data_IF_513678398702
#
_entry.id   IF_513678398702
#
_cell.length_a   1.000
_cell.length_b   1.000
_cell.length_c   1.000
_cell.angle_alpha   90.00
_cell.angle_beta   90.00
_cell.angle_gamma   90.00
#
_symmetry.space_group_name_H-M   'P 1'
#
loop_
_entity.id
_entity.type
_entity.pdbx_description
1 polymer ?
#
# COMPACT_ATOMS: atom_id res chain seq x y z
N UNK A 1 -58.98 36.34 -12.96
CA UNK A 1 -57.86 35.47 -13.92
C UNK A 1 -56.76 35.55 -12.25
N UNK A 2 -56.79 33.97 -12.78
CA UNK A 2 -55.92 33.14 -11.28
C UNK A 2 -54.15 33.43 -11.99
N UNK A 3 -53.26 33.43 -11.01
CA UNK A 3 -51.99 32.94 -11.12
C UNK A 3 -51.95 31.63 -11.26
N UNK A 4 -50.69 31.46 -11.59
CA UNK A 4 -50.30 29.74 -11.77
C UNK A 4 -48.60 30.37 -11.20
N UNK A 5 -47.89 30.62 -10.38
CA UNK A 5 -46.51 30.50 -10.11
C UNK A 5 -45.99 28.79 -10.42
N UNK A 6 -44.81 29.10 -11.62
CA UNK A 6 -44.28 27.63 -11.69
C UNK A 6 -42.73 27.91 -10.80
N UNK A 7 -43.09 26.64 -10.23
CA UNK A 7 -42.09 25.94 -9.12
C UNK A 7 -41.65 25.22 -9.92
N UNK A 8 -39.77 25.75 -9.61
CA UNK A 8 -38.39 25.05 -10.08
C UNK A 8 -37.95 23.66 -9.41
N UNK A 9 -38.41 22.72 -10.05
CA UNK A 9 -37.84 21.34 -8.61
C UNK A 9 -36.20 21.34 -9.43
N UNK A 10 -35.56 21.45 -8.20
CA UNK A 10 -34.19 21.07 -8.24
C UNK A 10 -33.67 19.91 -7.84
N UNK A 11 -33.88 18.84 -9.02
CA UNK A 11 -32.90 17.48 -8.59
C UNK A 11 -32.05 17.29 -8.39
N UNK A 12 -31.78 17.21 -7.18
CA UNK A 12 -30.56 16.63 -6.78
C UNK A 12 -30.34 15.42 -6.73
N UNK A 13 -29.64 14.32 -7.67
CA UNK A 13 -28.91 13.22 -8.02
C UNK A 13 -28.23 12.82 -6.97
N UNK A 14 -28.36 12.43 -5.94
CA UNK A 14 -27.61 11.68 -4.82
C UNK A 14 -27.05 10.21 -5.47
N UNK A 15 -26.04 10.83 -5.97
CA UNK A 15 -25.18 9.32 -6.31
C UNK A 15 -25.00 8.48 -5.11
N UNK A 16 -26.00 7.36 -5.30
CA UNK A 16 -25.34 6.13 -4.33
C UNK A 16 -24.19 5.30 -4.87
N UNK A 17 -23.20 5.34 -4.23
CA UNK A 17 -22.19 4.79 -4.60
C UNK A 17 -22.45 3.30 -3.68
N UNK A 18 -22.19 2.14 -5.03
CA UNK A 18 -22.66 1.07 -4.28
C UNK A 18 -21.90 0.44 -3.87
N UNK A 19 -21.90 -0.13 -2.26
CA UNK A 19 -20.99 -0.87 -1.86
C UNK A 19 -20.18 -2.03 -2.76
N UNK A 20 -19.20 -1.48 -2.71
CA UNK A 20 -17.87 -2.60 -3.67
C UNK A 20 -18.37 -4.19 -2.34
N UNK A 21 -19.32 -4.87 -3.83
CA UNK A 21 -19.35 -6.41 -3.44
C UNK A 21 -17.87 -7.07 -3.87
N UNK A 22 -17.75 -7.62 -2.50
CA UNK A 22 -16.68 -8.12 -2.45
C UNK A 22 -16.59 -9.97 -2.98
N UNK A 23 -15.86 -9.74 -3.75
CA UNK A 23 -16.45 -11.19 -4.62
C UNK A 23 -15.55 -12.44 -3.66
N UNK A 24 -16.11 -13.52 -3.22
CA UNK A 24 -15.86 -14.57 -2.74
C UNK A 24 -14.93 -15.31 -3.13
N UNK A 25 -13.98 -15.29 -1.91
CA UNK A 25 -12.69 -16.43 -2.20
C UNK A 25 -13.58 -17.75 -1.69
N UNK A 26 -13.00 -18.93 -2.14
CA UNK A 26 -13.65 -19.95 -1.28
C UNK A 26 -12.97 -19.91 0.23
N UNK A 27 -13.72 -19.84 0.98
CA UNK A 27 -13.59 -20.74 2.41
C UNK A 27 -13.61 -19.23 3.60
N UNK A 28 -13.64 -18.29 3.65
CA UNK A 28 -13.62 -17.40 3.93
C UNK A 28 -14.26 -16.26 4.02
N UNK A 29 -15.41 -14.91 4.10
CA UNK A 29 -15.25 -13.91 3.47
C UNK A 29 -14.42 -12.56 4.12
N UNK A 30 -13.91 -11.96 3.56
CA UNK A 30 -13.00 -11.06 4.40
C UNK A 30 -13.33 -9.84 4.56
N UNK A 31 -13.45 -9.87 6.33
CA UNK A 31 -14.91 -8.84 6.96
C UNK A 31 -14.12 -7.31 6.04
N UNK A 32 -15.23 -6.24 5.74
CA UNK A 32 -15.19 -5.30 5.49
C UNK A 32 -14.15 -4.04 5.16
N UNK A 33 -14.24 -3.99 6.76
CA UNK A 33 -13.22 -3.16 7.36
C UNK A 33 -11.59 -3.26 6.42
N UNK A 34 -11.63 -4.58 6.11
CA UNK A 34 -10.13 -4.83 5.47
C UNK A 34 -10.13 -4.38 3.92
N UNK A 35 -11.43 -4.13 3.28
CA UNK A 35 -11.72 -3.92 1.78
C UNK A 35 -11.20 -2.35 1.70
N UNK A 36 -10.65 -2.02 0.84
CA UNK A 36 -10.18 -0.86 0.57
C UNK A 36 -10.36 -0.43 -1.37
N UNK A 37 -10.99 0.68 -1.67
CA UNK A 37 -11.18 1.14 -3.00
C UNK A 37 -9.90 1.70 -3.24
N UNK A 38 -8.71 1.45 -3.81
CA UNK A 38 -7.43 1.64 -4.60
C UNK A 38 -7.54 2.40 -5.85
N UNK A 39 -6.62 3.72 -6.12
CA UNK A 39 -5.90 3.68 -7.68
C UNK A 39 -4.53 3.54 -7.34
N UNK A 40 -3.83 3.11 -8.69
CA UNK A 40 -2.55 2.85 -8.71
C UNK A 40 -2.08 4.00 -9.55
N UNK A 41 -0.83 4.86 -8.77
CA UNK A 41 -0.25 6.00 -9.16
C UNK A 41 1.12 5.59 -9.37
N UNK A 42 1.36 6.72 -11.05
CA UNK A 42 2.57 6.51 -11.64
C UNK A 42 3.70 7.02 -11.01
N UNK A 43 3.68 7.62 -9.78
CA UNK A 43 4.84 8.30 -9.24
C UNK A 43 6.09 7.20 -8.64
N UNK A 44 6.22 6.04 -9.85
CA UNK A 44 7.69 5.58 -9.40
C UNK A 44 8.58 6.77 -9.45
N UNK A 45 9.95 6.34 -8.58
CA UNK A 45 10.77 7.09 -8.17
C UNK A 45 11.40 7.95 -9.23
N UNK A 46 11.55 9.30 -9.37
CA UNK A 46 12.48 9.91 -10.63
C UNK A 46 14.21 10.18 -10.07
N UNK A 47 14.72 9.35 -11.05
CA UNK A 47 14.28 8.75 -12.62
C UNK A 47 13.79 7.16 -12.20
N UNK A 48 12.53 7.13 -12.74
CA UNK A 48 12.35 5.51 -13.05
C UNK A 48 13.31 4.85 -12.87
N UNK A 49 12.96 3.58 -12.09
CA UNK A 49 14.44 2.47 -12.01
C UNK A 49 13.85 1.77 -12.77
N UNK A 50 14.28 0.75 -13.75
CA UNK A 50 14.19 -0.75 -14.07
C UNK A 50 15.02 -1.75 -14.01
N UNK A 51 14.19 -2.50 -13.45
CA UNK A 51 15.00 -3.73 -13.41
C UNK A 51 14.51 -5.18 -14.43
N UNK A 52 15.59 -6.02 -15.21
CA UNK A 52 14.83 -6.90 -15.76
C UNK A 52 13.05 -6.50 -16.97
N UNK A 53 13.57 -5.15 -17.07
CA UNK A 53 12.52 -5.03 -18.31
C UNK A 53 11.00 -4.39 -17.19
N UNK A 54 11.16 -4.37 -15.90
CA UNK A 54 10.01 -3.87 -15.31
C UNK A 54 10.50 -2.95 -14.53
N UNK A 55 9.53 -2.03 -14.33
CA UNK A 55 9.31 -0.82 -13.57
C UNK A 55 9.73 -1.15 -12.01
N UNK A 56 10.45 -0.62 -11.25
CA UNK A 56 10.58 -0.77 -9.58
C UNK A 56 10.74 -0.16 -8.86
N UNK A 57 10.78 0.00 -7.60
CA UNK A 57 10.36 0.86 -7.01
C UNK A 57 9.51 0.76 -5.95
N UNK A 58 9.28 2.12 -4.59
CA UNK A 58 8.22 2.29 -3.92
C UNK A 58 7.23 3.04 -5.33
N UNK A 59 6.09 2.29 -5.83
CA UNK A 59 5.13 3.25 -6.32
C UNK A 59 4.02 4.24 -5.49
N UNK A 60 3.06 4.67 -6.00
CA UNK A 60 2.09 5.23 -5.10
C UNK A 60 1.34 4.92 -5.50
N UNK A 61 -0.23 4.88 -4.32
CA UNK A 61 -1.85 4.34 -4.39
C UNK A 61 -2.50 5.82 -4.14
N UNK A 62 -3.77 5.77 -4.00
CA UNK A 62 -4.96 6.57 -3.45
C UNK A 62 -5.22 5.61 -2.72
N UNK A 63 -5.87 5.62 -1.49
CA UNK A 63 -6.71 4.95 -1.10
C UNK A 63 -8.12 5.84 -1.25
N UNK A 64 -8.93 5.21 -2.62
CA UNK A 64 -10.07 5.95 -2.80
C UNK A 64 -11.10 5.99 -1.19
N UNK A 65 -11.66 4.71 -0.58
CA UNK A 65 -12.44 4.69 -0.09
C UNK A 65 -11.89 5.60 1.36
N UNK A 66 -10.52 5.76 2.15
CA UNK A 66 -10.35 7.04 2.65
C UNK A 66 -9.70 8.14 2.22
N UNK A 67 -10.70 9.17 2.80
CA UNK A 67 -10.35 10.71 2.32
C UNK A 67 -9.09 11.33 3.19
N UNK A 68 -8.80 10.82 4.25
CA UNK A 68 -7.47 11.63 5.26
C UNK A 68 -6.65 10.62 4.99
N UNK A 69 -6.58 9.80 4.01
CA UNK A 69 -5.17 9.28 4.05
C UNK A 69 -4.88 8.96 2.44
N UNK A 70 -5.01 10.12 1.14
CA UNK A 70 -4.99 9.59 -0.14
C UNK A 70 -3.35 9.12 -0.89
N UNK A 71 -2.73 8.84 -0.13
CA UNK A 71 -1.45 8.42 -0.58
C UNK A 71 -0.70 7.07 0.04
N UNK A 72 -0.24 6.45 -0.37
CA UNK A 72 0.30 4.99 0.22
C UNK A 72 1.40 5.05 -0.51
N UNK A 73 2.20 4.08 0.06
CA UNK A 73 3.16 3.63 -1.12
C UNK A 73 3.17 2.14 -1.51
N UNK A 74 3.71 1.70 -2.43
CA UNK A 74 3.06 0.29 -2.68
C UNK A 74 4.62 -0.20 -3.53
N UNK A 75 5.19 -1.30 -2.79
CA UNK A 75 5.91 -2.36 -3.27
C UNK A 75 5.58 -3.52 -3.86
N UNK A 76 5.59 -3.43 -4.98
CA UNK A 76 5.62 -4.61 -6.00
C UNK A 76 6.37 -6.05 -4.97
N UNK A 77 5.53 -6.92 -4.94
CA UNK A 77 5.50 -8.45 -3.96
C UNK A 77 5.39 -9.49 -5.51
N UNK A 78 4.61 -8.85 -6.15
CA UNK A 78 4.14 -10.31 -7.47
C UNK A 78 4.57 -9.89 -8.50
N UNK A 79 5.66 -10.54 -9.30
CA UNK A 79 5.91 -10.48 -10.56
C UNK A 79 4.97 -10.92 -11.96
N UNK A 80 4.21 -11.92 -11.41
CA UNK A 80 2.97 -12.87 -12.02
C UNK A 80 1.94 -12.53 -12.74
N UNK A 81 1.45 -10.98 -12.05
CA UNK A 81 0.33 -10.17 -12.40
C UNK A 81 0.69 -8.62 -12.52
N UNK A 82 -0.53 -8.13 -13.69
CA UNK A 82 -0.15 -6.94 -13.83
C UNK A 82 -1.12 -6.06 -13.49
N UNK A 83 -0.47 -4.55 -13.07
CA UNK A 83 -1.16 -3.55 -12.82
C UNK A 83 -1.06 -2.20 -13.69
N UNK A 84 -2.25 -1.99 -14.10
CA UNK A 84 -2.04 -0.37 -15.13
C UNK A 84 -2.09 0.92 -14.24
N UNK A 85 -1.00 1.74 -14.67
CA UNK A 85 -1.47 3.26 -14.26
C UNK A 85 -2.74 3.97 -14.70
N UNK A 86 -3.14 4.56 -13.25
CA UNK A 86 -4.48 4.58 -13.12
C UNK A 86 -5.57 3.41 -12.60
N UNK A 87 -5.20 2.36 -12.88
CA UNK A 87 -6.46 1.22 -12.81
C UNK A 87 -6.72 1.40 -11.60
N UNK A 88 -8.17 1.24 -10.97
CA UNK A 88 -8.68 1.11 -9.77
C UNK A 88 -8.91 -0.53 -9.62
N UNK A 89 -8.92 -0.37 -8.33
CA UNK A 89 -8.82 -1.97 -7.85
C UNK A 89 -9.63 -2.19 -6.27
N UNK A 90 -10.33 -3.05 -5.81
CA UNK A 90 -10.61 -3.02 -4.60
C UNK A 90 -9.58 -4.37 -4.32
N UNK A 91 -9.06 -3.57 -3.11
CA UNK A 91 -7.48 -4.34 -2.01
C UNK A 91 -7.90 -4.81 -0.81
N UNK A 92 -8.02 -5.98 -0.23
CA UNK A 92 -7.85 -6.53 0.94
C UNK A 92 -6.81 -6.58 1.36
N UNK A 93 -6.87 -5.48 2.46
CA UNK A 93 -5.35 -5.42 3.58
C UNK A 93 -5.17 -6.26 4.46
N UNK A 94 -4.20 -7.09 4.46
CA UNK A 94 -3.54 -7.78 5.32
C UNK A 94 -2.50 -6.98 6.22
N UNK A 95 -2.33 -7.38 7.10
CA UNK A 95 -1.29 -6.71 8.42
C UNK A 95 -0.60 -7.55 8.76
N UNK A 96 1.06 -7.58 8.36
CA UNK A 96 1.62 -8.70 8.70
C UNK A 96 2.41 -9.28 10.29
N UNK A 97 1.81 -8.00 11.03
CA UNK A 97 1.13 -8.53 12.83
C UNK A 97 0.39 -9.45 13.09
N UNK A 98 -0.72 -9.48 11.81
CA UNK A 98 -2.29 -10.64 11.94
C UNK A 98 -1.58 -11.92 12.19
N UNK A 99 -2.58 -12.94 12.58
CA UNK A 99 -2.81 -14.35 12.38
C UNK A 99 -3.52 -14.94 11.22
N UNK A 100 -3.72 -13.60 10.06
CA UNK A 100 -4.61 -14.15 9.49
C UNK A 100 -4.44 -13.69 7.76
N UNK A 101 -3.82 -14.74 7.06
CA UNK A 101 -2.69 -14.69 5.76
C UNK A 101 -4.12 -14.88 4.60
N UNK A 102 -5.52 -15.12 5.17
CA UNK A 102 -5.88 -15.94 4.12
C UNK A 102 -6.52 -14.90 2.62
N UNK A 103 -6.41 -13.55 2.86
CA UNK A 103 -6.50 -12.79 1.80
C UNK A 103 -5.40 -12.85 1.27
N UNK A 104 -4.06 -13.36 1.04
CA UNK A 104 -3.63 -13.00 0.39
C UNK A 104 -2.96 -14.10 -0.88
N UNK A 105 -1.84 -13.66 -1.40
CA UNK A 105 -1.83 -15.02 -2.87
C UNK A 105 -1.60 -16.20 -2.00
N UNK A 106 -0.45 -15.87 -1.47
CA UNK A 106 0.13 -17.18 -0.51
C UNK A 106 0.14 -17.56 0.31
N UNK A 107 -1.13 -17.22 1.16
CA UNK A 107 -1.42 -17.44 2.34
C UNK A 107 -0.39 -17.34 3.43
N UNK A 108 -0.94 -17.81 4.67
CA UNK A 108 -0.07 -18.56 5.62
C UNK A 108 1.42 -18.64 6.09
N UNK A 109 1.49 -19.77 5.17
CA UNK A 109 2.96 -20.58 4.35
C UNK A 109 4.01 -19.47 4.03
N UNK A 110 3.48 -18.38 3.64
CA UNK A 110 4.72 -17.14 3.08
C UNK A 110 4.73 -16.14 4.21
N UNK A 111 4.37 -16.41 5.15
CA UNK A 111 4.35 -15.08 6.48
C UNK A 111 6.07 -14.84 6.70
N UNK A 112 6.97 -15.49 6.72
CA UNK A 112 8.47 -15.22 6.62
C UNK A 112 8.66 -14.29 5.53
N UNK A 113 8.62 -14.96 4.04
CA UNK A 113 8.63 -14.13 3.12
C UNK A 113 8.00 -12.86 2.92
N UNK A 114 6.65 -12.69 3.45
CA UNK A 114 6.47 -11.37 3.40
C UNK A 114 7.34 -10.80 4.41
N UNK A 115 7.80 -10.95 5.91
CA UNK A 115 8.30 -10.45 6.62
C UNK A 115 10.14 -9.95 6.41
N UNK A 116 10.32 -11.13 5.55
CA UNK A 116 11.39 -10.75 4.83
C UNK A 116 11.43 -9.20 3.55
N UNK A 117 10.59 -9.24 2.50
CA UNK A 117 10.24 -8.70 1.68
C UNK A 117 9.73 -7.13 2.79
N UNK A 118 9.55 -6.68 3.62
CA UNK A 118 8.95 -5.65 4.58
C UNK A 118 10.26 -5.44 4.83
N UNK A 119 11.29 -6.10 5.01
CA UNK A 119 12.51 -4.98 5.20
C UNK A 119 13.23 -4.64 4.32
N UNK A 120 13.59 -5.75 3.07
CA UNK A 120 13.98 -5.37 2.02
C UNK A 120 13.08 -4.12 1.78
N UNK A 121 11.86 -3.90 1.77
CA UNK A 121 11.38 -2.61 1.30
C UNK A 121 11.62 -1.27 2.04
N UNK A 122 11.78 -1.68 3.35
CA UNK A 122 12.67 -0.57 4.15
C UNK A 122 14.13 -0.21 3.89
N UNK A 123 14.48 -1.16 2.76
CA UNK A 123 15.98 -0.46 2.32
C UNK A 123 15.53 0.24 1.36
N UNK A 124 14.82 0.59 0.61
CA UNK A 124 14.75 1.87 -0.28
C UNK A 124 14.65 2.87 0.05
N UNK A 125 14.51 3.23 2.12
CA UNK A 125 14.60 4.55 2.45
C UNK A 125 15.74 4.46 3.90
N UNK A 126 16.19 3.33 3.55
CA UNK A 126 17.72 3.16 4.66
C UNK A 126 19.08 3.84 3.76
N UNK A 127 19.57 4.46 5.14
CA UNK A 127 20.54 5.67 4.65
C UNK A 127 21.65 4.55 3.90
N UNK A 128 22.41 5.13 3.18
CA UNK A 128 23.64 4.45 2.41
C UNK A 128 23.08 3.88 0.86
N UNK A 129 21.71 3.28 1.12
CA UNK A 129 21.24 2.71 -0.14
C UNK A 129 20.82 3.18 -1.29
N UNK A 130 21.36 3.17 -2.30
CA UNK A 130 21.18 4.22 -3.60
C UNK A 130 20.19 3.59 -4.77
N UNK A 131 19.56 4.35 -5.60
CA UNK A 131 19.07 3.59 -6.51
C UNK A 131 19.31 2.97 -7.69
N UNK A 132 20.84 2.67 -7.73
CA UNK A 132 21.60 1.70 -8.63
C UNK A 132 21.09 0.18 -7.97
N UNK A 133 21.06 -0.03 -6.41
CA UNK A 133 20.91 -1.38 -5.70
C UNK A 133 19.33 -1.58 -5.70
N UNK A 134 18.52 -0.80 -5.68
CA UNK A 134 16.89 -0.94 -6.22
C UNK A 134 16.49 -2.27 -7.03
N UNK A 135 16.85 -2.25 -8.16
CA UNK A 135 16.77 -3.68 -9.06
C UNK A 135 16.91 -4.69 -8.35
N UNK A 136 17.82 -5.11 -7.37
CA UNK A 136 18.47 -5.94 -6.64
C UNK A 136 17.41 -6.66 -5.50
N UNK A 137 16.98 -4.76 -4.91
CA UNK A 137 16.17 -5.38 -3.84
C UNK A 137 14.57 -5.93 -4.47
N UNK A 138 14.30 -5.37 -5.62
CA UNK A 138 13.27 -5.77 -5.68
C UNK A 138 13.08 -7.25 -6.65
N UNK A 139 13.98 -7.40 -7.35
CA UNK A 139 13.74 -8.86 -7.62
C UNK A 139 14.40 -10.22 -6.34
N UNK A 140 15.16 -9.35 -5.52
CA UNK A 140 15.03 -10.43 -4.19
C UNK A 140 13.58 -10.50 -3.54
N UNK A 141 12.81 -9.26 -3.65
CA UNK A 141 11.37 -9.28 -2.99
C UNK A 141 10.95 -10.20 -3.79
N UNK A 142 10.57 -10.29 -5.28
CA UNK A 142 10.13 -10.98 -6.00
C UNK A 142 10.39 -12.36 -5.77
N UNK A 143 11.60 -12.85 -5.83
CA UNK A 143 12.52 -14.77 -5.79
C UNK A 143 11.60 -15.10 -3.99
N UNK A 144 11.50 -13.93 -3.30
CA UNK A 144 10.99 -14.75 -1.94
C UNK A 144 9.75 -15.20 -2.17
N UNK A 145 8.58 -14.67 -3.12
CA UNK A 145 7.02 -14.81 -2.77
C UNK A 145 7.38 -16.10 -4.69
N UNK A 146 7.93 -15.83 -5.21
CA UNK A 146 7.63 -16.33 -6.75
C UNK A 146 9.18 -17.01 -7.44
N UNK A 147 9.56 -17.73 -5.98
CA UNK A 147 10.87 -18.22 -6.57
C UNK A 147 11.47 -18.43 -7.88
N UNK A 148 12.76 -17.88 -8.51
CA UNK A 148 12.58 -18.16 -9.52
C UNK A 148 11.99 -17.13 -10.60
N UNK A 149 10.95 -15.90 -9.91
CA UNK A 149 10.88 -15.34 -11.36
C UNK A 149 11.71 -13.75 -10.71
N UNK A 150 11.59 -13.14 -11.89
CA UNK A 150 11.71 -13.06 -12.96
C UNK A 150 12.49 -13.36 -13.89
N UNK A 151 13.69 -14.77 -12.94
CA UNK A 151 15.00 -14.56 -14.15
C UNK A 151 14.90 -16.33 -14.35
N UNK A 152 13.52 -16.77 -14.14
CA UNK A 152 13.79 -18.27 -14.48
C UNK A 152 14.18 -19.55 -13.84
N UNK A 153 14.55 -19.11 -12.35
CA UNK A 153 15.19 -19.87 -11.45
C UNK A 153 16.93 -19.88 -11.98
N UNK A 154 17.35 -19.67 -12.63
CA UNK A 154 18.61 -19.22 -13.67
C UNK A 154 19.15 -18.62 -12.44
N UNK A 155 19.98 -19.12 -11.31
CA UNK A 155 20.77 -19.10 -9.98
C UNK A 155 21.14 -18.00 -10.27
N UNK A 156 20.93 -17.06 -9.07
CA UNK A 156 21.69 -16.00 -8.73
C UNK A 156 23.22 -16.05 -8.84
N UNK A 157 23.72 -15.82 -9.84
CA UNK A 157 25.37 -15.85 -9.81
C UNK A 157 25.76 -15.22 -8.26
N UNK A 158 26.42 -16.42 -7.67
CA UNK A 158 26.30 -15.67 -6.54
C UNK A 158 27.65 -14.65 -5.88
N UNK A 159 27.27 -13.26 -6.78
CA UNK A 159 27.74 -12.34 -6.81
C UNK A 159 26.88 -11.58 -7.74
N UNK A 160 25.36 -11.84 -7.71
CA UNK A 160 24.56 -10.49 -8.18
C UNK A 160 23.89 -10.17 -7.41
N UNK A 161 23.05 -8.85 -7.83
CA UNK A 161 22.72 -7.88 -6.72
C UNK A 161 21.56 -8.92 -6.00
N UNK A 162 20.46 -9.54 -6.92
CA UNK A 162 19.62 -10.18 -6.23
C UNK A 162 20.19 -11.02 -5.15
N UNK A 163 21.27 -12.04 -5.01
CA UNK A 163 21.52 -13.01 -4.39
C UNK A 163 22.19 -12.25 -3.28
N UNK A 164 22.92 -11.42 -2.98
CA UNK A 164 23.14 -10.10 -2.28
C UNK A 164 22.01 -9.61 -1.38
N UNK A 165 21.00 -9.41 -1.79
CA UNK A 165 20.04 -8.97 -1.20
C UNK A 165 19.38 -9.85 -0.53
N UNK A 166 19.04 -10.90 -0.92
CA UNK A 166 18.59 -12.69 -0.58
C UNK A 166 19.12 -12.82 0.63
N UNK A 167 20.45 -12.57 0.51
CA UNK A 167 21.66 -13.45 2.09
C UNK A 167 21.56 -12.38 2.88
N UNK A 168 20.66 -11.01 2.59
CA UNK A 168 21.14 -10.01 3.27
C UNK A 168 19.53 -10.26 4.52
N UNK A 169 18.38 -10.46 3.49
CA UNK A 169 17.43 -10.84 4.34
C UNK A 169 17.55 -12.04 5.09
N UNK A 170 18.28 -12.89 4.51
CA UNK A 170 18.19 -14.54 5.60
C UNK A 170 18.89 -14.13 6.51
N UNK A 171 20.19 -13.38 6.36
CA UNK A 171 21.04 -12.98 7.81
C UNK A 171 20.11 -12.37 8.24
N UNK A 172 19.25 -11.55 8.00
CA UNK A 172 18.66 -10.36 8.88
C UNK A 172 17.66 -10.75 9.72
N UNK A 173 16.77 -11.77 9.58
CA UNK A 173 15.96 -13.27 9.63
C UNK A 173 16.34 -13.84 10.93
N UNK A 174 16.95 -14.54 10.05
CA UNK A 174 18.36 -15.41 11.29
C UNK A 174 19.04 -14.71 12.45
N UNK A 175 19.25 -14.00 12.51
CA UNK A 175 20.21 -13.07 13.54
C UNK A 175 18.75 -12.35 14.38
N UNK A 176 17.81 -12.96 14.32
CA UNK A 176 16.52 -12.29 14.72
C UNK A 176 16.67 -10.88 14.69
N UNK A 177 16.67 -10.41 13.13
CA UNK A 177 15.61 -8.89 13.37
C UNK A 177 14.51 -8.58 13.15
N UNK A 178 13.13 -10.00 13.10
CA UNK A 178 12.45 -9.71 12.76
C UNK A 178 11.54 -9.29 14.40
N UNK A 179 12.31 -9.42 15.12
CA UNK A 179 11.55 -9.57 16.30
C UNK A 179 12.12 -7.95 17.05
N UNK A 180 12.73 -6.89 16.46
CA UNK A 180 13.06 -5.70 16.61
C UNK A 180 12.71 -4.78 15.44
N UNK A 181 11.90 -5.31 14.20
CA UNK A 181 11.19 -4.50 13.35
C UNK A 181 9.84 -4.36 13.48
N UNK A 182 9.74 -3.03 13.21
CA UNK A 182 7.97 -2.56 13.86
C UNK A 182 7.28 -3.27 12.26
N UNK A 183 6.77 -4.12 12.34
CA UNK A 183 5.74 -4.73 11.38
C UNK A 183 3.79 -4.16 11.30
N UNK A 184 3.37 -3.17 12.52
CA UNK A 184 2.58 -2.96 12.88
C UNK A 184 1.75 -1.56 11.48
N UNK A 185 3.17 -1.00 11.00
CA UNK A 185 2.78 0.06 9.92
C UNK A 185 3.06 -0.88 8.40
N UNK A 186 2.80 -2.05 8.57
CA UNK A 186 3.34 -2.77 7.21
C UNK A 186 1.83 -3.73 6.67
N UNK A 187 1.38 -3.84 6.15
CA UNK A 187 0.43 -4.53 4.93
C UNK A 187 0.41 -4.92 3.95
N UNK A 188 -0.27 -6.24 3.19
CA UNK A 188 0.00 -6.53 2.24
C UNK A 188 -1.44 -6.49 1.97
N UNK A 189 -1.30 -5.65 0.31
CA UNK A 189 -2.60 -5.60 -0.46
C UNK A 189 -2.79 -6.59 -1.35
N UNK A 190 -3.49 -7.09 -1.18
CA UNK A 190 -4.51 -8.20 -2.37
C UNK A 190 -5.58 -7.43 -2.88
N UNK A 191 -5.32 -7.87 -4.41
CA UNK A 191 -6.64 -8.09 -5.20
C UNK A 191 -7.71 -8.96 -4.26
N UNK A 192 -9.35 -8.67 -4.23
CA UNK A 192 -10.21 -9.33 -3.78
C UNK A 192 -10.16 -10.65 -4.73
N UNK A 193 -9.75 -10.44 -5.86
CA UNK A 193 -10.24 -11.51 -7.32
C UNK A 193 -8.77 -12.58 -6.57
N UNK A 194 -7.51 -12.34 -6.30
CA UNK A 194 -6.20 -12.60 -6.85
C UNK A 194 -5.98 -13.71 -5.40
N UNK A 195 -7.09 -13.55 -4.21
CA UNK A 195 -6.33 -14.54 -3.00
C UNK A 195 -5.99 -15.88 -3.19
N UNK A 196 -5.28 -16.54 -2.56
CA UNK A 196 -4.90 -17.93 -2.32
C UNK A 196 -4.67 -18.36 -4.42
N UNK A 197 -4.69 -17.33 -5.46
CA UNK A 197 -4.16 -17.92 -6.12
C UNK A 197 -3.23 -16.84 -6.84
N UNK A 198 -1.57 -17.68 -7.26
CA UNK A 198 -0.47 -16.55 -7.55
C UNK A 198 -0.21 -16.12 -8.60
N UNK A 199 -0.85 -16.68 -9.97
CA UNK A 199 -1.41 -16.09 -11.49
C UNK A 199 -2.15 -16.29 -11.98
N UNK A 200 -2.63 -15.33 -13.02
CA UNK A 200 -3.50 -15.33 -13.83
C UNK A 200 -4.97 -14.40 -13.62
N UNK A 201 -5.14 -14.27 -11.95
CA UNK A 201 -6.34 -13.86 -11.42
C UNK A 201 -6.37 -12.48 -10.92
N UNK A 202 -6.87 -11.33 -10.70
CA UNK A 202 -7.10 -10.14 -9.95
C UNK A 202 -5.38 -8.91 -10.36
N UNK A 203 -5.53 -8.07 -10.34
CA UNK A 203 -4.08 -7.30 -9.93
C UNK A 203 -2.66 -7.56 -9.34
N UNK A 204 -1.60 -6.89 -9.64
CA UNK A 204 -0.71 -7.45 -8.43
C UNK A 204 -0.96 -7.05 -7.56
N UNK A 205 -0.26 -7.85 -6.48
CA UNK A 205 0.07 -8.10 -5.18
C UNK A 205 1.01 -6.69 -4.62
N UNK A 206 0.61 -6.00 -3.74
CA UNK A 206 1.59 -5.01 -3.02
C UNK A 206 2.30 -5.08 -1.46
N UNK A 207 2.88 -4.72 -1.24
CA UNK A 207 3.43 -4.54 0.31
C UNK A 207 2.87 -2.55 0.33
N UNK A 208 2.47 -2.19 1.26
CA UNK A 208 2.39 -0.91 2.02
C UNK A 208 2.97 -0.70 3.43
N UNK A 209 3.75 0.39 3.05
CA UNK A 209 3.64 0.94 4.49
C UNK A 209 2.95 1.94 4.85
N UNK A 210 1.81 1.68 5.77
CA UNK A 210 0.58 2.52 6.28
C UNK A 210 1.48 3.41 7.43
N UNK A 211 2.59 4.41 7.22
CA UNK A 211 3.03 5.71 7.48
C UNK A 211 1.20 6.29 6.99
N UNK A 212 0.72 6.07 8.31
CA UNK A 212 -0.07 7.73 8.20
C UNK A 212 1.01 8.78 8.44
N UNK A 213 1.26 9.35 6.96
CA UNK A 213 2.05 10.63 7.22
C UNK A 213 0.83 11.39 7.81
N UNK A 214 1.16 11.91 9.05
CA UNK A 214 1.24 12.84 9.37
C UNK A 214 0.92 13.70 9.01
N UNK A 215 0.07 14.32 7.84
CA UNK A 215 -0.17 15.48 7.83
C UNK A 215 0.70 16.73 8.66
N UNK A 216 2.07 17.51 8.70
CA UNK A 216 2.82 17.72 9.60
C UNK A 216 1.82 19.22 9.94
N UNK A 217 1.06 19.52 8.15
CA UNK A 217 0.36 20.82 8.17
C UNK A 217 -1.18 20.62 8.60
N UNK A 218 -2.21 19.43 9.09
CA UNK A 218 -3.11 19.56 10.08
C UNK A 218 -2.86 19.71 11.74
N UNK A 219 -1.74 19.83 12.25
CA UNK A 219 -1.65 20.30 13.64
C UNK A 219 -1.04 22.08 13.35
N UNK A 220 -0.73 22.13 12.29
CA UNK A 220 -0.40 23.82 12.16
C UNK A 220 -1.87 24.02 11.61
N UNK A 221 -2.88 23.38 10.99
CA UNK A 221 -4.00 24.27 10.57
C UNK A 221 -5.25 23.95 11.96
N UNK A 222 -4.70 22.95 12.86
CA UNK A 222 -5.99 23.02 14.17
C UNK A 222 -5.51 23.99 14.67
N UNK A 223 -4.21 23.68 14.76
CA UNK A 223 -2.89 25.18 15.84
C UNK A 223 -3.49 26.24 15.94
N UNK A 224 -3.42 26.87 13.99
CA UNK A 224 -3.61 28.33 13.82
C UNK A 224 -4.98 28.04 14.33
N UNK A 225 -6.41 27.77 13.35
CA UNK A 225 -7.39 27.55 14.37
C UNK A 225 -7.85 27.70 15.40
N UNK A 226 -7.33 26.81 16.48
CA UNK A 226 -7.71 27.26 17.41
C UNK A 226 -7.07 28.89 18.14
N UNK A 227 -6.04 28.98 17.90
CA UNK A 227 -5.48 30.54 18.15
C UNK A 227 -5.98 31.39 17.86
N UNK A 228 -6.77 31.24 16.64
CA UNK A 228 -7.33 32.70 15.92
C UNK A 228 -8.96 32.65 16.84
N UNK A 229 -8.92 31.47 17.37
CA UNK A 229 -10.43 31.50 18.16
C UNK A 229 -10.53 32.08 19.19
N UNK A 230 -9.03 31.66 19.68
CA UNK A 230 -9.37 32.37 21.10
C UNK A 230 -8.45 33.74 21.08
N UNK A 231 -7.49 34.31 20.22
CA UNK A 231 -7.53 35.81 19.70
C UNK A 231 -8.63 36.34 19.71
N UNK A 232 -9.66 35.85 18.92
CA UNK A 232 -11.10 36.31 18.57
C UNK A 232 -11.59 36.85 19.96
N UNK A 233 -11.42 35.72 20.79
CA UNK A 233 -12.26 35.60 22.22
C UNK A 233 -11.77 36.55 23.13
N UNK A 234 -10.82 36.98 23.48
CA UNK A 234 -10.10 37.72 24.46
C UNK A 234 -10.33 38.80 23.41
N UNK A 235 -9.92 39.56 22.36
CA UNK A 235 -9.91 40.61 21.73
C UNK A 235 -11.63 40.98 22.25
N UNK A 236 -12.40 40.35 21.76
CA UNK A 236 -13.97 40.97 22.04
C UNK A 236 -14.24 40.69 23.90
N UNK A 237 -13.51 40.14 25.05
CA UNK A 237 -13.94 40.13 25.81
C UNK A 237 -14.49 39.28 26.48
N UNK A 238 -14.84 38.12 25.45
CA UNK A 238 -15.77 36.51 26.28
C UNK A 238 -15.03 35.73 27.35
N UNK A 239 -13.52 36.08 27.08
CA UNK A 239 -12.59 35.62 28.27
C UNK A 239 -11.44 36.38 28.54
N UNK A 240 -11.54 36.55 29.76
CA UNK A 240 -10.89 36.96 30.79
C UNK A 240 -9.88 36.21 31.10
N UNK A 241 -8.89 36.60 30.93
CA UNK A 241 -7.55 35.97 31.21
C UNK A 241 -6.74 37.02 32.61
#
# INVERSE_FOLDING_TARGET
MRLARTLLAVLAIAGSAAPASALQLPGKPVPAWRLKNLKFQTKAPTPAVTAFGYYVGPFTGTVLSDPTRPTINLFCVDVLNSIKFGQTWTGAFTRLTSGDFSATRHGISAKSSYEKAAYLASQYRAQGVQTSQWGGIQTAVWNLLNPGNPNGGTNPTANSSEAYWLAQADSWYLGGGARNFDFSRWSIVTDVDGAGVVSGRGTQEFLTDTTATPEPETWILMGTGIMLIFGVAIAKGAIRV
#
